data_IF_273936671353
#
_entry.id   IF_273936671353
#
_cell.length_a   1.000
_cell.length_b   1.000
_cell.length_c   1.000
_cell.angle_alpha   90.00
_cell.angle_beta   90.00
_cell.angle_gamma   90.00
#
_symmetry.space_group_name_H-M   'P 1'
#
loop_
_entity.id
_entity.type
_entity.pdbx_description
1 polymer ?
#
# COMPACT_ATOMS: atom_id res chain seq x y z
N UNK A 1 -46.72 -20.97 57.24
CA UNK A 1 -46.94 -19.75 57.10
C UNK A 1 -46.01 -19.06 58.05
N UNK A 2 -44.59 -18.44 57.64
CA UNK A 2 -43.53 -17.68 58.19
C UNK A 2 -43.16 -16.61 56.79
N UNK A 3 -43.89 -15.71 57.30
CA UNK A 3 -44.01 -14.49 56.05
C UNK A 3 -44.25 -13.41 57.14
N UNK A 4 -43.67 -12.30 56.95
CA UNK A 4 -43.21 -11.30 57.30
C UNK A 4 -42.09 -11.38 59.16
N UNK A 5 -40.95 -10.54 58.36
CA UNK A 5 -40.44 -10.06 59.70
C UNK A 5 -38.90 -9.68 59.11
N UNK A 6 -39.02 -8.93 57.66
CA UNK A 6 -37.94 -7.71 56.92
C UNK A 6 -38.09 -6.69 57.90
N UNK A 7 -37.04 -6.34 58.94
CA UNK A 7 -36.81 -5.26 59.84
C UNK A 7 -36.76 -3.98 59.25
N UNK A 8 -37.11 -3.07 59.78
CA UNK A 8 -37.03 -1.63 59.08
C UNK A 8 -35.45 -1.92 58.89
N UNK A 9 -34.62 -2.13 59.66
CA UNK A 9 -33.12 -2.13 60.10
C UNK A 9 -32.17 -2.69 58.80
N UNK A 10 -32.90 -4.09 58.01
CA UNK A 10 -32.98 -4.78 56.91
C UNK A 10 -33.07 -4.22 55.72
N UNK A 11 -34.55 -3.36 55.67
CA UNK A 11 -34.44 -2.67 54.25
C UNK A 11 -33.56 -1.51 54.46
N UNK A 12 -33.25 -0.62 55.62
CA UNK A 12 -32.18 0.53 55.51
C UNK A 12 -31.22 0.07 55.35
N UNK A 13 -30.31 -1.13 55.66
CA UNK A 13 -29.39 -1.86 55.64
C UNK A 13 -29.05 -1.98 54.00
N UNK A 14 -30.55 -2.43 53.34
CA UNK A 14 -29.77 -3.03 52.03
C UNK A 14 -30.54 -1.82 50.73
N UNK A 15 -30.85 -0.88 51.42
CA UNK A 15 -30.87 0.65 50.59
C UNK A 15 -29.40 1.07 50.62
N UNK A 16 -28.96 1.48 51.67
CA UNK A 16 -27.39 1.78 52.01
C UNK A 16 -26.57 0.99 51.16
N UNK A 17 -26.31 -0.15 50.99
CA UNK A 17 -25.41 -1.24 50.04
C UNK A 17 -26.48 -0.98 48.70
N UNK A 18 -27.10 -0.67 48.13
CA UNK A 18 -27.68 -0.24 46.87
C UNK A 18 -26.93 0.90 46.21
N UNK A 19 -27.43 1.68 47.71
CA UNK A 19 -26.55 3.39 47.30
C UNK A 19 -25.34 2.94 46.70
N UNK A 20 -24.50 2.74 47.31
CA UNK A 20 -23.03 2.03 47.44
C UNK A 20 -22.60 1.71 45.98
N UNK A 21 -23.33 0.66 45.65
CA UNK A 21 -23.10 -0.23 44.35
C UNK A 21 -23.55 0.70 43.20
N UNK A 22 -24.40 1.55 43.42
CA UNK A 22 -24.89 2.74 42.45
C UNK A 22 -23.62 4.03 42.52
N UNK A 23 -23.34 4.20 43.04
CA UNK A 23 -22.60 5.55 43.02
C UNK A 23 -20.68 4.41 42.82
N UNK A 24 -20.64 3.46 42.74
CA UNK A 24 -19.38 2.96 42.69
C UNK A 24 -19.48 2.43 41.06
N UNK A 25 -20.92 2.21 40.39
CA UNK A 25 -20.79 2.37 38.89
C UNK A 25 -20.99 3.48 38.15
N UNK A 26 -21.45 4.49 38.69
CA UNK A 26 -20.97 5.95 38.02
C UNK A 26 -19.38 6.30 37.67
N UNK A 27 -19.28 5.97 39.04
CA UNK A 27 -17.56 6.39 38.65
C UNK A 27 -17.07 5.68 38.66
N UNK A 28 -16.98 4.44 37.67
CA UNK A 28 -16.37 3.70 36.54
C UNK A 28 -16.88 3.86 35.46
N UNK A 29 -18.10 4.64 35.41
CA UNK A 29 -19.01 5.13 33.92
C UNK A 29 -17.60 6.43 33.59
N UNK A 30 -17.99 7.03 33.99
CA UNK A 30 -16.92 8.43 34.69
C UNK A 30 -15.67 8.35 33.95
N UNK A 31 -14.75 7.30 34.64
CA UNK A 31 -13.45 6.90 34.35
C UNK A 31 -13.76 6.27 32.96
N UNK A 32 -14.15 5.45 32.40
CA UNK A 32 -14.07 4.66 31.23
C UNK A 32 -14.78 5.71 29.98
N UNK A 33 -15.43 6.65 30.32
CA UNK A 33 -16.04 7.93 29.25
C UNK A 33 -15.02 8.45 29.26
N UNK A 34 -13.81 9.38 30.40
CA UNK A 34 -12.78 10.12 30.19
C UNK A 34 -11.45 8.91 29.17
N UNK A 35 -11.88 7.89 29.61
CA UNK A 35 -10.12 7.16 29.29
C UNK A 35 -11.10 6.95 27.06
N UNK A 36 -12.15 6.76 27.10
CA UNK A 36 -12.31 6.88 25.59
C UNK A 36 -12.21 8.35 25.33
N UNK A 37 -12.35 9.04 25.73
CA UNK A 37 -11.71 10.75 25.37
C UNK A 37 -10.44 10.79 25.12
N UNK A 38 -9.72 10.38 26.40
CA UNK A 38 -8.26 10.82 26.59
C UNK A 38 -7.67 9.64 25.13
N UNK A 39 -7.88 8.55 24.83
CA UNK A 39 -7.60 7.55 23.69
C UNK A 39 -7.85 8.61 22.47
N UNK A 40 -9.15 9.02 21.96
CA UNK A 40 -9.52 9.99 20.49
C UNK A 40 -8.38 10.89 20.84
N UNK A 41 -7.80 11.49 22.20
CA UNK A 41 -7.03 12.98 21.80
C UNK A 41 -5.61 12.67 21.56
N UNK A 42 -5.33 11.22 22.21
CA UNK A 42 -4.07 10.91 21.84
C UNK A 42 -3.89 10.19 20.80
N UNK A 43 -5.12 9.75 19.81
CA UNK A 43 -4.86 9.47 18.67
C UNK A 43 -4.84 10.32 17.51
N UNK A 44 -4.99 11.43 17.96
CA UNK A 44 -4.96 12.88 16.85
C UNK A 44 -3.08 12.62 16.98
N UNK A 45 -1.94 12.70 17.86
CA UNK A 45 -0.86 12.19 17.52
C UNK A 45 -0.33 11.64 16.50
N UNK A 46 -0.85 10.80 16.08
CA UNK A 46 -0.72 9.86 15.08
C UNK A 46 -1.05 10.40 13.48
N UNK A 47 -0.19 10.20 12.89
CA UNK A 47 -0.22 10.09 11.17
C UNK A 47 -1.46 9.58 11.02
N UNK A 48 -2.74 10.34 9.89
CA UNK A 48 -3.45 9.80 9.28
C UNK A 48 -3.55 8.29 8.53
N UNK A 49 -4.44 7.71 8.13
CA UNK A 49 -3.91 6.09 8.13
C UNK A 49 -3.21 5.04 8.51
N UNK A 50 -2.91 5.61 9.76
CA UNK A 50 -2.00 4.31 10.74
C UNK A 50 -2.93 3.12 11.22
N UNK A 51 -2.09 1.83 11.27
CA UNK A 51 -3.19 0.87 12.32
C UNK A 51 -3.96 1.14 13.21
N UNK A 52 -2.49 1.98 13.82
CA UNK A 52 -2.18 2.34 15.32
C UNK A 52 -3.29 3.26 16.05
N UNK A 53 -3.83 4.12 14.42
CA UNK A 53 -4.99 5.12 14.62
C UNK A 53 -6.22 4.35 14.82
N UNK A 54 -6.40 3.45 14.22
CA UNK A 54 -7.70 3.14 13.61
C UNK A 54 -7.83 2.31 15.14
N UNK A 55 -6.74 1.42 15.99
CA UNK A 55 -7.21 0.49 16.34
C UNK A 55 -7.97 1.61 17.72
N UNK A 56 -7.04 2.59 17.91
CA UNK A 56 -7.39 3.48 19.33
C UNK A 56 -8.84 4.04 18.61
N UNK A 57 -8.80 4.17 17.82
CA UNK A 57 -10.20 4.68 17.78
C UNK A 57 -11.54 3.56 17.98
N UNK A 58 -11.45 2.52 17.51
CA UNK A 58 -11.79 1.33 18.01
C UNK A 58 -12.42 0.85 19.37
N UNK A 59 -10.66 1.21 20.13
CA UNK A 59 -10.74 0.93 21.43
C UNK A 59 -11.84 2.20 22.51
N UNK A 60 -11.50 3.28 21.92
CA UNK A 60 -12.25 4.61 22.77
C UNK A 60 -13.49 4.10 22.11
N UNK A 61 -14.21 3.27 20.99
CA UNK A 61 -16.09 3.38 20.81
C UNK A 61 -16.12 2.50 21.59
N UNK A 62 -15.40 1.45 22.30
CA UNK A 62 -15.34 0.43 22.90
C UNK A 62 -15.94 0.80 24.46
N UNK A 63 -14.93 1.61 24.73
CA UNK A 63 -14.60 2.29 26.12
C UNK A 63 -16.05 3.57 26.44
N UNK A 64 -16.42 4.16 25.15
CA UNK A 64 -17.58 4.85 25.47
C UNK A 64 -19.15 4.00 25.24
N UNK A 65 -18.71 2.83 24.73
CA UNK A 65 -20.27 1.91 24.82
C UNK A 65 -20.50 1.36 25.88
N UNK A 66 -19.26 1.01 26.65
CA UNK A 66 -19.01 0.36 27.93
C UNK A 66 -19.06 1.51 29.25
N UNK A 67 -18.97 2.62 29.23
CA UNK A 67 -19.13 3.66 30.17
C UNK A 67 -20.76 4.32 29.74
N UNK A 68 -21.40 4.04 28.69
CA UNK A 68 -23.19 4.15 28.76
C UNK A 68 -23.82 3.07 29.35
N UNK A 69 -23.17 2.11 29.37
CA UNK A 69 -24.09 0.60 29.73
C UNK A 69 -24.24 0.29 31.14
N UNK A 70 -23.19 1.51 32.30
CA UNK A 70 -22.43 0.88 33.30
C UNK A 70 -23.37 1.51 34.16
N UNK A 71 -23.99 2.39 34.39
CA UNK A 71 -24.87 3.20 34.82
C UNK A 71 -25.83 2.74 35.32
N UNK A 72 -27.00 2.55 34.18
CA UNK A 72 -28.49 2.09 34.53
C UNK A 72 -28.58 0.70 33.74
N UNK A 73 -27.83 -0.33 33.48
CA UNK A 73 -27.54 -1.39 32.89
C UNK A 73 -28.40 -2.08 31.67
N UNK A 74 -29.04 -0.67 31.13
CA UNK A 74 -29.88 0.07 29.89
C UNK A 74 -29.39 1.31 29.01
N UNK A 75 -29.16 1.13 27.98
CA UNK A 75 -28.60 2.44 27.08
C UNK A 75 -29.80 2.51 26.19
N UNK A 76 -30.30 3.54 25.90
CA UNK A 76 -31.12 3.91 24.87
C UNK A 76 -31.38 3.81 23.69
N UNK A 77 -32.48 3.08 22.95
CA UNK A 77 -32.36 2.38 21.88
C UNK A 77 -31.62 3.08 20.36
N UNK A 78 -31.98 4.29 20.16
CA UNK A 78 -31.54 5.35 19.23
C UNK A 78 -30.11 5.26 19.56
N UNK A 79 -29.32 5.28 20.94
CA UNK A 79 -28.03 5.41 20.86
C UNK A 79 -27.12 4.27 20.72
N UNK A 80 -27.82 2.90 21.35
CA UNK A 80 -27.29 1.47 21.00
C UNK A 80 -26.94 1.53 19.05
N UNK A 81 -28.15 2.17 18.55
CA UNK A 81 -27.72 2.10 17.22
C UNK A 81 -27.16 3.19 16.89
N UNK A 82 -27.07 4.05 17.04
CA UNK A 82 -25.64 5.00 16.60
C UNK A 82 -24.24 4.49 17.09
N UNK A 83 -24.18 4.10 18.06
CA UNK A 83 -22.71 3.24 18.46
C UNK A 83 -22.49 2.23 18.04
N UNK A 84 -23.51 1.08 17.78
CA UNK A 84 -23.42 -0.20 17.08
C UNK A 84 -22.77 0.17 15.25
N UNK A 85 -23.41 1.50 14.78
CA UNK A 85 -23.49 1.67 13.31
C UNK A 85 -21.60 2.40 13.20
N UNK A 86 -21.56 3.36 14.40
CA UNK A 86 -20.09 3.65 14.70
C UNK A 86 -19.27 2.71 14.55
N UNK A 87 -19.32 1.87 15.81
CA UNK A 87 -18.25 0.88 15.89
C UNK A 87 -18.09 -0.81 14.85
N UNK A 88 -19.18 -0.05 14.02
CA UNK A 88 -19.14 -1.70 12.44
C UNK A 88 -18.35 -0.64 11.85
N UNK A 89 -18.39 0.46 11.41
CA UNK A 89 -17.40 1.16 10.46
C UNK A 89 -16.02 1.35 11.06
N UNK A 90 -15.66 1.68 12.52
CA UNK A 90 -14.36 1.37 12.56
C UNK A 90 -13.80 0.00 12.47
N UNK A 91 -14.62 -1.04 13.28
CA UNK A 91 -14.33 -2.76 13.12
C UNK A 91 -14.22 -2.59 11.29
N UNK A 92 -14.92 -2.09 10.63
CA UNK A 92 -14.40 -2.72 8.99
C UNK A 92 -13.39 -2.20 8.55
N UNK A 93 -13.17 -0.64 8.95
CA UNK A 93 -12.16 0.49 9.08
C UNK A 93 -10.52 -0.39 9.41
N UNK A 94 -10.45 -1.03 10.56
CA UNK A 94 -9.84 -1.51 11.34
C UNK A 94 -9.34 -2.81 10.81
N UNK A 95 -10.45 -4.19 10.79
CA UNK A 95 -10.65 -4.93 9.61
C UNK A 95 -9.67 -4.79 8.32
N UNK A 96 -10.29 -4.25 7.81
CA UNK A 96 -9.85 -3.81 6.10
C UNK A 96 -8.04 -3.83 6.11
N UNK A 97 -7.07 -3.13 7.49
CA UNK A 97 -5.75 -3.48 7.20
C UNK A 97 -4.98 -4.44 8.12
N UNK A 98 -5.62 -4.78 9.03
CA UNK A 98 -5.56 -5.64 10.18
C UNK A 98 -5.62 -6.95 9.51
N UNK A 99 -6.77 -7.35 8.57
CA UNK A 99 -6.63 -8.76 7.96
C UNK A 99 -5.81 -8.77 6.86
N UNK A 100 -4.86 -7.50 6.16
CA UNK A 100 -4.09 -8.01 5.08
C UNK A 100 -2.25 -8.44 6.02
N UNK A 101 -2.16 -7.45 7.02
CA UNK A 101 -1.17 -7.67 7.96
C UNK A 101 -1.16 -9.10 8.50
N UNK A 102 -2.59 -9.60 8.80
CA UNK A 102 -2.57 -11.10 9.55
C UNK A 102 -2.33 -12.12 8.18
N UNK A 103 -2.48 -12.17 7.06
CA UNK A 103 -2.49 -13.04 6.07
C UNK A 103 -1.32 -13.03 5.57
N UNK A 104 -0.61 -11.81 5.79
CA UNK A 104 0.75 -12.09 5.38
C UNK A 104 1.56 -13.55 6.41
N UNK A 105 1.30 -14.38 5.84
CA UNK A 105 1.97 -15.49 6.30
C UNK A 105 3.11 -15.98 5.69
N UNK A 106 3.40 -15.18 4.23
CA UNK A 106 4.41 -15.73 3.90
C UNK A 106 5.82 -15.23 4.45
N UNK A 107 6.83 -16.06 4.49
CA UNK A 107 8.18 -15.40 4.79
C UNK A 107 8.46 -14.71 4.11
N UNK A 108 9.33 -13.70 4.17
CA UNK A 108 9.75 -12.75 3.36
C UNK A 108 11.00 -13.52 3.03
N UNK A 109 11.85 -14.10 1.96
CA UNK A 109 13.21 -14.52 1.22
C UNK A 109 14.19 -13.42 1.63
N UNK A 110 15.17 -13.61 1.49
CA UNK A 110 16.53 -12.80 1.81
C UNK A 110 16.48 -11.63 0.38
N UNK A 111 15.83 -12.30 -0.73
CA UNK A 111 15.73 -11.44 -1.84
C UNK A 111 14.57 -10.24 -1.78
N UNK A 112 13.35 -10.89 -1.18
CA UNK A 112 12.37 -10.13 -0.74
C UNK A 112 12.97 -8.58 0.27
N UNK A 113 13.43 -9.13 1.03
CA UNK A 113 14.21 -7.71 2.59
C UNK A 113 15.41 -7.23 1.86
N UNK A 114 15.99 -7.63 0.67
CA UNK A 114 16.86 -6.98 -0.15
C UNK A 114 16.30 -5.75 -1.38
N UNK A 115 15.08 -5.84 -2.06
CA UNK A 115 14.73 -5.60 -2.62
C UNK A 115 13.80 -4.39 -2.32
N UNK A 116 12.99 -4.76 -1.08
CA UNK A 116 12.54 -3.88 0.15
C UNK A 116 13.89 -2.84 -0.08
N UNK A 117 14.69 -3.09 0.90
CA UNK A 117 15.47 -1.76 1.02
C UNK A 117 16.02 -1.14 -0.03
N UNK A 118 16.50 -1.68 -1.13
CA UNK A 118 17.20 -1.03 -2.41
C UNK A 118 16.23 -0.05 -3.12
N UNK A 119 14.85 -1.00 -3.10
CA UNK A 119 14.02 -0.26 -4.32
C UNK A 119 12.35 0.51 -4.11
N UNK A 120 12.11 -0.11 -2.80
CA UNK A 120 10.63 0.03 -2.76
C UNK A 120 10.99 0.95 -1.43
N UNK A 121 11.94 1.03 -0.11
CA UNK A 121 11.93 1.48 0.43
C UNK A 121 12.53 3.35 0.60
N UNK A 122 13.08 3.13 -0.77
CA UNK A 122 13.73 4.85 -1.48
C UNK A 122 11.72 5.48 -2.05
N UNK A 123 11.68 4.23 -2.57
CA UNK A 123 9.99 4.96 -3.18
C UNK A 123 9.32 5.13 -2.11
N UNK A 124 9.00 5.41 -0.61
CA UNK A 124 8.47 5.63 0.43
C UNK A 124 7.48 4.42 1.21
N UNK A 125 7.94 2.78 0.46
CA UNK A 125 7.45 2.00 1.00
C UNK A 125 7.24 2.03 2.58
N UNK A 126 6.47 1.22 3.40
CA UNK A 126 6.42 0.35 4.56
C UNK A 126 6.86 -0.92 4.51
N UNK A 127 7.47 -1.53 5.25
CA UNK A 127 7.47 -3.08 5.14
C UNK A 127 6.12 -3.51 5.74
N UNK A 128 5.35 -3.54 6.06
CA UNK A 128 4.19 -3.78 6.39
C UNK A 128 3.25 -3.86 5.15
N UNK A 129 3.55 -2.53 3.87
CA UNK A 129 2.96 -2.28 2.70
C UNK A 129 3.06 -3.49 1.53
N UNK A 130 4.66 -4.01 1.81
CA UNK A 130 5.78 -4.28 0.52
C UNK A 130 5.41 -6.05 1.30
N UNK A 131 5.04 -6.11 2.60
CA UNK A 131 4.89 -7.74 2.81
C UNK A 131 2.98 -7.59 2.29
N UNK A 132 2.11 -6.83 2.32
CA UNK A 132 0.91 -6.57 1.71
C UNK A 132 0.88 -7.14 0.37
N UNK A 133 1.96 -6.64 -0.11
CA UNK A 133 1.74 -6.54 -1.67
C UNK A 133 2.20 -7.73 -2.19
N UNK A 134 3.29 -8.64 -1.02
CA UNK A 134 3.35 -10.05 -1.53
C UNK A 134 2.73 -11.20 -1.09
N UNK A 135 1.59 -11.10 -0.09
CA UNK A 135 0.80 -11.92 0.54
C UNK A 135 -0.76 -11.92 -0.17
N UNK A 136 -0.88 -10.70 -1.11
CA UNK A 136 -1.94 -10.28 -1.72
C UNK A 136 -1.84 -10.74 -3.36
N UNK A 137 -0.51 -11.39 -3.48
CA UNK A 137 -0.35 -11.70 -5.08
C UNK A 137 0.19 -11.08 -6.14
N UNK A 138 0.35 -9.44 -5.48
CA UNK A 138 0.22 -8.46 -6.15
C UNK A 138 1.40 -7.82 -6.71
N UNK A 139 2.60 -8.98 -6.56
CA UNK A 139 4.22 -8.93 -6.60
C UNK A 139 4.99 -10.38 -6.41
N UNK A 140 5.37 -10.82 -7.71
CA UNK A 140 5.56 -12.38 -7.47
C UNK A 140 6.97 -12.13 -8.36
N UNK A 141 8.42 -13.32 -7.82
CA UNK A 141 9.48 -13.30 -8.08
C UNK A 141 9.08 -13.81 -9.85
N UNK A 142 9.66 -13.75 -10.57
CA UNK A 142 9.52 -14.38 -12.12
C UNK A 142 11.39 -14.44 -12.55
N UNK A 143 11.70 -16.04 -12.93
CA UNK A 143 12.76 -15.98 -13.79
C UNK A 143 12.55 -16.40 -15.04
N UNK A 144 13.47 -15.45 -15.94
CA UNK A 144 13.07 -15.74 -17.20
C UNK A 144 14.34 -16.18 -18.09
N UNK A 145 14.31 -17.05 -18.73
CA UNK A 145 15.50 -17.89 -19.25
C UNK A 145 15.97 -17.11 -20.23
N UNK A 146 17.26 -17.43 -20.30
CA UNK A 146 18.28 -17.01 -21.50
C UNK A 146 18.10 -16.73 -22.95
N UNK A 147 17.98 -15.78 -23.21
CA UNK A 147 17.29 -15.69 -24.83
C UNK A 147 15.77 -16.06 -25.41
N UNK A 148 15.50 -15.96 -24.32
CA UNK A 148 13.86 -15.88 -24.39
C UNK A 148 12.90 -14.68 -24.96
N UNK A 149 12.40 -15.05 -26.07
CA UNK A 149 11.29 -14.10 -26.04
C UNK A 149 9.37 -14.09 -25.41
N UNK A 150 9.13 -13.64 -25.14
CA UNK A 150 7.71 -13.39 -24.52
C UNK A 150 7.18 -12.11 -24.96
N UNK A 151 5.97 -11.93 -24.76
CA UNK A 151 4.91 -10.64 -25.11
C UNK A 151 4.71 -10.06 -23.49
N UNK A 152 4.72 -8.67 -23.75
CA UNK A 152 4.56 -7.51 -22.52
C UNK A 152 2.61 -7.53 -22.76
N UNK A 153 2.60 -7.63 -21.38
CA UNK A 153 0.84 -8.33 -21.12
C UNK A 153 0.99 -6.86 -20.34
N UNK A 154 -0.61 -6.40 -20.64
CA UNK A 154 -1.12 -4.91 -20.54
C UNK A 154 -1.27 -5.28 -18.96
N UNK A 155 -1.71 -6.29 -18.37
CA UNK A 155 -2.14 -6.76 -16.50
C UNK A 155 -0.62 -6.46 -16.51
N UNK A 156 0.57 -6.31 -16.46
CA UNK A 156 2.22 -6.80 -16.00
C UNK A 156 2.56 -5.99 -15.95
N UNK A 157 3.41 -5.27 -15.00
CA UNK A 157 4.45 -4.25 -14.70
C UNK A 157 5.64 -5.62 -14.25
N UNK A 158 6.77 -5.31 -15.30
CA UNK A 158 7.98 -6.06 -14.86
C UNK A 158 9.01 -5.40 -13.89
N UNK A 159 9.15 -5.46 -13.21
CA UNK A 159 10.07 -4.62 -12.24
C UNK A 159 11.70 -5.75 -12.51
N UNK A 160 12.87 -5.31 -13.45
CA UNK A 160 14.03 -5.84 -13.41
C UNK A 160 14.94 -5.80 -12.06
N UNK A 161 15.28 -7.07 -11.26
CA UNK A 161 16.20 -6.95 -10.47
C UNK A 161 17.78 -7.64 -11.17
N UNK A 162 17.36 -8.10 -11.65
CA UNK A 162 18.97 -8.53 -12.37
C UNK A 162 18.97 -9.27 -14.06
N UNK A 163 19.73 -9.05 -14.53
CA UNK A 163 20.11 -9.02 -16.05
C UNK A 163 19.54 -8.07 -16.44
N UNK A 164 18.72 -8.24 -17.68
CA UNK A 164 18.44 -7.19 -19.39
C UNK A 164 17.09 -8.26 -19.84
N UNK A 165 16.46 -7.31 -19.74
CA UNK A 165 15.60 -7.12 -21.21
C UNK A 165 15.56 -6.01 -22.11
N UNK A 166 15.54 -6.65 -23.40
CA UNK A 166 15.16 -6.22 -24.49
C UNK A 166 14.11 -5.94 -25.40
N UNK A 167 12.96 -4.61 -25.87
CA UNK A 167 12.12 -4.51 -26.27
C UNK A 167 12.05 -3.92 -27.60
N UNK A 168 11.50 -4.44 -28.94
CA UNK A 168 11.78 -3.91 -29.98
C UNK A 168 10.25 -2.99 -30.45
N UNK A 169 10.62 -1.64 -30.59
CA UNK A 169 9.59 -1.10 -31.07
C UNK A 169 9.91 -0.28 -32.35
N UNK A 170 9.16 -0.77 -33.62
CA UNK A 170 9.89 -0.32 -34.86
C UNK A 170 11.20 -0.85 -35.29
N UNK A 171 12.36 0.06 -35.46
CA UNK A 171 13.51 -0.36 -35.59
C UNK A 171 14.43 -0.05 -34.71
N UNK A 172 13.75 0.66 -33.34
CA UNK A 172 14.46 0.83 -32.55
C UNK A 172 14.40 0.00 -31.45
N UNK A 173 15.60 -0.45 -31.01
CA UNK A 173 15.91 -1.34 -29.65
C UNK A 173 16.09 -0.44 -28.24
N UNK A 174 15.27 -1.24 -27.70
CA UNK A 174 14.96 -0.35 -26.21
C UNK A 174 15.94 -1.58 -25.08
N UNK A 175 17.22 -1.51 -24.41
CA UNK A 175 17.60 -2.14 -23.70
C UNK A 175 17.14 -2.00 -21.58
N UNK A 176 16.84 -2.73 -21.29
CA UNK A 176 16.38 -2.44 -19.56
C UNK A 176 17.08 -3.37 -19.09
N UNK A 177 17.62 -2.89 -17.66
CA UNK A 177 17.98 -3.29 -16.53
C UNK A 177 19.65 -3.35 -16.25
N UNK A 178 20.24 -2.76 -18.09
CA UNK A 178 21.70 -3.03 -17.71
C UNK A 178 22.33 -1.79 -18.57
N UNK A 179 22.82 -0.62 -17.87
CA UNK A 179 23.31 0.61 -18.89
C UNK A 179 24.91 0.46 -18.26
N UNK A 180 25.62 0.66 -19.36
CA UNK A 180 27.25 0.87 -19.16
C UNK A 180 27.78 -0.27 -18.00
N UNK A 181 27.16 -1.53 -18.00
CA UNK A 181 27.83 -2.48 -17.66
C UNK A 181 27.06 -2.40 -16.19
N UNK A 182 26.61 -1.63 -15.49
CA UNK A 182 25.64 -1.64 -14.17
C UNK A 182 24.74 -2.00 -14.34
N UNK A 183 24.34 -2.44 -13.33
CA UNK A 183 22.45 -2.86 -13.32
C UNK A 183 21.63 -1.79 -12.98
N UNK A 184 20.95 -1.24 -13.06
CA UNK A 184 19.38 -0.53 -12.90
C UNK A 184 18.14 -1.35 -12.58
N UNK A 185 17.30 -0.96 -12.22
CA UNK A 185 16.16 -1.51 -11.28
C UNK A 185 15.17 -0.70 -12.17
N UNK A 186 15.12 -1.30 -13.71
CA UNK A 186 13.90 -0.51 -14.33
C UNK A 186 11.83 -1.05 -14.28
N UNK A 187 11.45 0.11 -14.66
CA UNK A 187 10.44 -1.11 -14.88
C UNK A 187 9.70 -1.32 -16.58
N UNK A 188 9.94 -2.17 -16.62
CA UNK A 188 8.88 -2.22 -18.03
C UNK A 188 7.26 -2.54 -18.26
N UNK A 189 6.68 -2.23 -18.97
CA UNK A 189 4.94 -1.59 -18.77
C UNK A 189 5.34 -0.20 -18.07
N UNK A 190 5.70 0.78 -17.69
CA UNK A 190 5.49 1.51 -16.94
C UNK A 190 4.83 2.88 -17.68
N UNK A 191 4.99 2.84 -18.87
CA UNK A 191 4.75 3.54 -20.06
C UNK A 191 3.22 3.24 -20.50
N UNK A 192 2.38 1.85 -20.71
CA UNK A 192 1.54 1.38 -20.51
C UNK A 192 0.54 1.58 -19.82
N UNK A 193 1.19 1.41 -18.49
CA UNK A 193 0.64 2.11 -16.98
C UNK A 193 0.09 3.20 -16.68
N UNK A 194 1.24 3.90 -16.88
CA UNK A 194 1.22 5.68 -16.81
C UNK A 194 -0.05 6.45 -17.82
N UNK A 195 -0.34 5.53 -18.95
CA UNK A 195 -1.57 5.81 -19.99
C UNK A 195 -2.98 5.57 -19.55
N UNK A 196 -2.74 4.18 -19.13
CA UNK A 196 -4.10 3.33 -18.40
C UNK A 196 -4.70 4.14 -17.47
N UNK A 197 -3.40 4.91 -16.25
CA UNK A 197 -3.94 6.01 -15.76
C UNK A 197 -4.52 7.10 -15.93
N UNK A 198 -3.83 7.75 -17.01
CA UNK A 198 -4.49 9.37 -17.31
C UNK A 198 -6.05 8.73 -18.32
N UNK A 199 -5.79 7.70 -19.06
CA UNK A 199 -7.38 7.92 -19.62
C UNK A 199 -8.12 7.62 -18.56
N UNK A 200 -7.90 7.05 -17.51
CA UNK A 200 -9.38 6.77 -16.44
C UNK A 200 -9.61 7.82 -15.69
N UNK A 201 -8.85 9.03 -15.58
CA UNK A 201 -9.27 9.96 -15.08
C UNK A 201 -9.54 11.16 -16.26
N UNK A 202 -9.37 11.01 -17.44
CA UNK A 202 -9.92 12.04 -17.95
C UNK A 202 -11.38 11.34 -18.17
N UNK A 203 -11.81 10.23 -18.37
CA UNK A 203 -13.01 10.03 -18.44
C UNK A 203 -14.23 10.12 -16.85
N UNK A 204 -13.35 10.02 -15.92
CA UNK A 204 -14.25 11.15 -14.77
C UNK A 204 -14.44 12.43 -14.83
N UNK A 205 -13.85 12.96 -15.48
CA UNK A 205 -14.20 14.28 -15.83
C UNK A 205 -15.21 14.20 -17.13
N UNK A 206 -15.65 13.79 -18.04
CA UNK A 206 -16.49 13.17 -19.05
C UNK A 206 -17.19 12.05 -19.06
N UNK A 207 -18.30 12.13 -17.63
CA UNK A 207 -19.69 11.21 -18.04
C UNK A 207 -20.61 12.04 -18.88
N UNK A 208 -20.71 12.10 -20.27
CA UNK A 208 -21.67 11.75 -21.07
C UNK A 208 -21.29 11.36 -22.30
N UNK A 209 -20.46 10.45 -22.72
CA UNK A 209 -20.55 10.13 -24.38
C UNK A 209 -20.33 8.56 -24.27
N UNK A 210 -21.13 7.64 -25.28
CA UNK A 210 -21.66 6.12 -25.63
C UNK A 210 -20.12 5.65 -25.85
N UNK A 211 -20.04 4.15 -25.63
CA UNK A 211 -19.91 3.64 -26.64
C UNK A 211 -18.16 3.48 -27.09
N UNK A 212 -17.61 2.73 -26.90
CA UNK A 212 -16.72 1.71 -28.06
C UNK A 212 -15.65 2.51 -28.44
N UNK A 213 -14.38 2.41 -27.74
CA UNK A 213 -13.46 2.12 -28.09
C UNK A 213 -12.30 1.60 -26.79
N UNK A 214 -12.02 -0.08 -27.29
CA UNK A 214 -10.69 -0.60 -26.96
C UNK A 214 -9.33 0.69 -26.75
N UNK A 215 -9.30 0.93 -26.38
CA UNK A 215 -7.51 2.26 -27.12
C UNK A 215 -6.63 0.45 -27.39
N UNK A 216 -6.73 1.05 -28.42
CA UNK A 216 -5.38 0.23 -29.39
C UNK A 216 -4.00 0.26 -28.64
N UNK A 217 -3.86 -0.75 -27.40
CA UNK A 217 -2.09 -0.52 -27.18
C UNK A 217 -2.02 -1.85 -28.26
N UNK A 218 -0.40 -1.13 -28.91
CA UNK A 218 -0.44 -2.04 -29.85
C UNK A 218 -0.24 -3.45 -29.82
N UNK A 219 -0.46 -4.25 -30.14
CA UNK A 219 -0.06 -5.86 -30.44
C UNK A 219 1.33 -6.33 -29.69
N UNK A 220 0.80 -6.84 -28.60
CA UNK A 220 1.95 -8.14 -27.78
C UNK A 220 3.27 -7.36 -27.97
N UNK A 221 3.97 -6.63 -27.89
CA UNK A 221 5.08 -6.09 -27.76
C UNK A 221 6.27 -7.13 -27.39
N UNK A 222 7.03 -7.86 -28.76
CA UNK A 222 7.69 -8.74 -28.20
C UNK A 222 9.12 -7.88 -27.07
N UNK A 223 9.19 -8.85 -26.23
CA UNK A 223 10.03 -8.40 -25.30
C UNK A 223 11.12 -10.22 -25.54
N UNK A 224 12.60 -9.59 -25.00
CA UNK A 224 13.66 -10.84 -25.35
C UNK A 224 14.78 -10.59 -24.26
N UNK A 225 14.59 -11.72 -23.71
CA UNK A 225 15.86 -11.46 -22.12
C UNK A 225 17.22 -11.36 -22.56
N UNK A 226 18.11 -11.32 -22.48
CA UNK A 226 19.57 -11.04 -22.97
C UNK A 226 20.37 -12.77 -22.23
N UNK A 227 21.35 -12.84 -22.63
CA UNK A 227 22.34 -14.16 -22.83
C UNK A 227 22.21 -14.56 -21.45
N UNK A 228 22.39 -13.95 -20.21
CA UNK A 228 22.20 -14.20 -18.95
C UNK A 228 20.68 -14.66 -18.63
N UNK A 229 19.47 -14.30 -18.87
CA UNK A 229 17.92 -14.65 -18.60
C UNK A 229 18.30 -12.99 -17.38
N UNK A 230 17.23 -12.88 -17.15
CA UNK A 230 16.48 -12.08 -16.14
C UNK A 230 15.77 -12.44 -14.85
N UNK A 231 16.08 -11.67 -14.04
CA UNK A 231 15.16 -11.82 -12.78
C UNK A 231 14.39 -10.59 -12.49
N UNK A 232 13.87 -11.23 -12.46
CA UNK A 232 12.00 -9.55 -12.70
C UNK A 232 11.43 -9.95 -11.19
N UNK A 233 10.50 -9.28 -10.79
CA UNK A 233 9.55 -8.88 -9.98
C UNK A 233 8.27 -8.93 -10.75
N UNK A 234 7.28 -9.30 -11.02
CA UNK A 234 6.26 -9.53 -11.60
C UNK A 234 4.86 -8.45 -10.88
N UNK A 235 4.71 -7.15 -11.35
CA UNK A 235 3.31 -6.72 -10.43
C UNK A 235 2.05 -6.70 -10.84
N UNK A 236 0.92 -7.55 -11.10
CA UNK A 236 0.18 -7.58 -11.16
C UNK A 236 -0.92 -6.22 -11.57
N UNK A 237 -1.26 -5.74 -11.57
CA UNK A 237 -1.66 -4.31 -11.85
C UNK A 237 -3.55 -4.14 -11.13
N UNK A 238 -4.18 -5.66 -12.13
CA UNK A 238 -5.58 -5.73 -10.70
C UNK A 238 -5.58 -5.65 -9.48
N UNK A 239 -4.35 -6.98 -9.24
CA UNK A 239 -4.12 -6.60 -7.63
C UNK A 239 -3.54 -5.81 -7.17
N UNK A 240 -2.84 -5.05 -7.91
CA UNK A 240 -1.73 -3.95 -7.47
C UNK A 240 -3.16 -2.61 -7.28
N UNK A 241 -4.26 -3.05 -8.24
CA UNK A 241 -5.75 -1.74 -7.69
C UNK A 241 -6.09 -2.18 -6.43
N UNK A 242 -6.53 -3.58 -6.23
CA UNK A 242 -6.92 -3.98 -4.92
C UNK A 242 -6.38 -3.59 -3.38
N UNK A 243 -4.98 -3.59 -3.92
CA UNK A 243 -4.14 -3.33 -2.90
C UNK A 243 -4.50 -1.45 -2.12
N UNK A 244 -4.32 -1.09 -3.49
CA UNK A 244 -4.65 0.75 -3.62
C UNK A 244 -5.85 1.02 -2.67
N UNK A 245 -7.06 0.60 -3.29
CA UNK A 245 -8.10 0.10 -2.35
C UNK A 245 -8.41 0.80 -1.30
N UNK A 246 -7.29 -0.57 -1.10
CA UNK A 246 -7.34 -0.66 0.93
C UNK A 246 -6.02 0.47 1.11
N UNK A 247 -5.52 0.71 0.80
CA UNK A 247 -4.42 1.71 1.20
C UNK A 247 -3.44 2.76 0.49
N UNK A 248 -4.83 3.68 0.35
CA UNK A 248 -4.47 5.02 -0.75
C UNK A 248 -2.87 5.09 -0.44
N UNK A 249 -1.97 5.08 0.18
CA UNK A 249 -0.67 5.46 0.31
C UNK A 249 0.49 4.49 -0.51
N UNK A 250 -0.15 3.23 -0.66
CA UNK A 250 0.22 2.82 -1.95
C UNK A 250 0.39 2.76 -2.73
N UNK A 251 -0.73 3.77 -3.18
CA UNK A 251 -0.87 4.39 -5.05
C UNK A 251 0.28 5.09 -4.83
N UNK A 252 0.60 6.19 -4.03
CA UNK A 252 1.74 7.38 -3.75
C UNK A 252 3.15 6.88 -3.92
N UNK A 253 3.00 5.73 -2.90
CA UNK A 253 4.36 4.72 -3.36
C UNK A 253 4.82 4.26 -4.39
N UNK A 254 3.84 3.38 -4.95
CA UNK A 254 3.98 3.07 -6.84
C UNK A 254 4.03 4.54 -7.39
N UNK A 255 3.27 5.37 -7.47
CA UNK A 255 3.72 6.68 -8.10
C UNK A 255 5.66 6.87 -8.36
N UNK A 256 6.14 7.02 -7.00
CA UNK A 256 7.51 7.54 -6.64
C UNK A 256 7.81 6.67 -7.26
N UNK A 257 7.27 5.30 -7.12
CA UNK A 257 8.50 4.01 -7.63
C UNK A 257 8.65 4.37 -9.43
N UNK A 258 7.39 4.53 -9.70
CA UNK A 258 7.09 4.86 -11.32
C UNK A 258 8.46 5.65 -11.67
N UNK A 259 8.36 6.55 -10.93
CA UNK A 259 8.82 8.00 -11.44
C UNK A 259 10.03 7.81 -11.16
N UNK A 260 11.11 7.77 -10.09
CA UNK A 260 12.52 7.20 -10.11
C UNK A 260 12.77 5.92 -10.76
N UNK A 261 12.18 5.12 -11.83
CA UNK A 261 12.49 4.28 -12.35
C UNK A 261 12.55 4.81 -13.94
N UNK A 262 11.68 5.47 -14.17
CA UNK A 262 11.69 6.71 -15.46
C UNK A 262 13.05 7.95 -15.04
N UNK A 263 13.08 8.35 -14.01
CA UNK A 263 14.30 9.34 -13.93
C UNK A 263 15.68 8.72 -14.09
N UNK A 264 16.01 7.65 -13.30
CA UNK A 264 16.74 6.78 -13.64
C UNK A 264 17.03 6.10 -15.17
N UNK A 265 16.17 5.75 -15.77
CA UNK A 265 16.43 6.02 -17.45
C UNK A 265 16.58 6.80 -17.80
N UNK A 266 16.23 8.54 -18.01
CA UNK A 266 16.53 9.45 -18.25
C UNK A 266 18.34 9.93 -18.12
N UNK A 267 18.42 9.69 -17.12
CA UNK A 267 19.92 9.65 -16.10
C UNK A 267 20.76 8.78 -17.15
N UNK A 268 20.34 7.75 -17.13
CA UNK A 268 21.21 6.80 -18.33
C UNK A 268 21.46 7.35 -19.73
N UNK A 269 19.94 7.86 -20.21
CA UNK A 269 19.97 8.11 -21.92
C UNK A 269 20.96 9.58 -21.92
N UNK A 270 21.17 10.32 -20.63
CA UNK A 270 22.52 11.57 -21.17
C UNK A 270 23.41 11.22 -20.88
N UNK A 271 23.97 10.37 -19.89
CA UNK A 271 24.89 9.80 -19.85
C UNK A 271 25.21 9.10 -21.02
N UNK A 272 24.61 8.66 -21.27
CA UNK A 272 24.99 7.81 -22.74
C UNK A 272 24.94 8.56 -24.15
N UNK A 273 24.53 9.67 -24.24
CA UNK A 273 24.97 10.84 -24.91
C UNK A 273 25.85 11.75 -24.64
N UNK A 274 26.43 11.65 -23.75
CA UNK A 274 27.36 12.28 -23.20
C UNK A 274 29.05 12.13 -24.01
N UNK A 275 28.91 10.56 -23.14
CA UNK A 275 29.99 9.58 -23.77
C UNK A 275 30.09 9.26 -25.16
N UNK A 276 28.93 9.57 -26.16
CA UNK A 276 29.01 9.66 -27.45
C UNK A 276 29.68 11.10 -27.65
N UNK A 277 29.54 12.21 -27.28
CA UNK A 277 30.00 13.24 -27.89
C UNK A 277 31.88 13.63 -27.11
N UNK A 278 31.84 13.11 -25.93
CA UNK A 278 33.30 13.12 -25.64
C UNK A 278 34.11 12.17 -26.59
N UNK A 279 33.61 10.73 -27.00
CA UNK A 279 34.32 9.57 -28.43
C UNK A 279 34.35 10.84 -29.54
N UNK A 280 33.57 11.42 -30.07
CA UNK A 280 33.42 12.80 -31.25
C UNK A 280 34.06 13.76 -30.90
N UNK A 281 34.64 14.14 -29.91
CA UNK A 281 35.74 15.30 -29.39
C UNK A 281 36.92 15.02 -29.33
N UNK A 282 37.15 13.72 -29.23
CA UNK A 282 38.65 13.25 -29.08
C UNK A 282 38.89 12.77 -30.02
N UNK A 283 38.17 12.45 -31.45
CA UNK A 283 38.52 12.00 -33.02
C UNK A 283 39.22 13.08 -33.98
N UNK A 284 39.45 14.51 -33.47
CA UNK A 284 39.64 14.96 -34.67
C UNK A 284 40.77 16.13 -34.23
N UNK A 285 41.36 15.76 -32.95
CA UNK A 285 42.86 17.12 -33.13
C UNK A 285 43.75 16.13 -32.54
N UNK A 286 43.17 14.66 -31.91
CA UNK A 286 44.43 13.93 -31.03
C UNK A 286 45.42 13.18 -31.72
N UNK A 287 44.79 13.31 -33.68
CA UNK A 287 45.67 12.35 -34.67
C UNK A 287 46.93 13.37 -35.14
N UNK A 288 46.88 14.29 -34.64
CA UNK A 288 47.80 15.56 -35.09
C UNK A 288 48.89 15.77 -34.46
N UNK A 289 49.19 15.07 -33.51
CA UNK A 289 50.34 15.18 -32.27
C UNK A 289 51.34 14.07 -32.50
N UNK A 290 50.64 12.92 -33.28
CA UNK A 290 51.95 11.30 -33.60
C UNK A 290 52.62 11.42 -34.72
N UNK A 291 52.85 12.15 -35.05
CA UNK A 291 54.05 12.35 -36.38
C UNK A 291 54.80 13.92 -36.19
N UNK A 292 54.86 14.06 -35.11
CA UNK A 292 56.53 14.46 -35.07
C UNK A 292 57.29 13.57 -34.12
#
# INVERSE_FOLDING_TARGET
MNMLGMTLEDTMNQIEGASIIVAHQNIQAEILADMGHAILDFATLFAPDTAVLRLLILCARIFNIAADYLPDGTITTDEIFVQSCMLSISCNNFLSMALPMISSTREATFRDIRSFHTIFRPAGFEWTQYKFLLSNCSIEWIELPSSSTFCESEKDLLLIYKGSISKKVGEKRYVYGKHNGKQCHELVGDLCYAKTCLDTTSRKSKRNLETNEYSNCPVDQVLQTGSSGAQVLRVDTSALKHAILSDQRIADCFRNLIFNSLQERLEAVDNANNDRIIEYNMTDDDFALQLF
#
